data_IF_700819759496
#
_entry.id   IF_700819759496
#
_cell.length_a   1.000
_cell.length_b   1.000
_cell.length_c   1.000
_cell.angle_alpha   90.00
_cell.angle_beta   90.00
_cell.angle_gamma   90.00
#
_symmetry.space_group_name_H-M   'P 1'
#
loop_
_entity.id
_entity.type
_entity.pdbx_description
1 polymer ?
#
# COMPACT_ATOMS: atom_id res chain seq x y z
N UNK A 1 42.52 51.99 29.87
CA UNK A 1 41.95 51.49 30.99
C UNK A 1 40.98 50.82 30.20
N UNK A 2 40.79 49.89 29.60
CA UNK A 2 41.10 48.31 29.82
C UNK A 2 40.27 48.06 31.21
N UNK A 3 39.20 47.04 31.16
CA UNK A 3 38.79 45.55 31.44
C UNK A 3 37.80 45.18 30.14
N UNK A 4 37.93 44.47 29.45
CA UNK A 4 38.47 43.20 29.78
C UNK A 4 37.62 42.24 30.51
N UNK A 5 36.63 41.24 30.72
CA UNK A 5 36.10 40.17 31.36
C UNK A 5 35.65 39.76 30.55
N UNK A 6 36.79 38.31 30.12
CA UNK A 6 36.45 37.02 29.69
C UNK A 6 35.79 36.04 30.72
N UNK A 7 34.68 35.51 30.69
CA UNK A 7 33.95 34.61 31.60
C UNK A 7 33.91 32.96 30.93
N UNK A 8 34.90 32.70 31.05
CA UNK A 8 35.22 30.96 30.58
C UNK A 8 34.70 30.14 31.74
N UNK A 9 33.31 29.63 31.13
CA UNK A 9 32.70 28.54 31.71
C UNK A 9 33.04 27.27 31.01
N UNK A 10 33.82 26.83 31.89
CA UNK A 10 33.97 25.30 31.40
C UNK A 10 33.46 24.05 32.25
N UNK A 11 33.36 22.91 31.79
CA UNK A 11 32.79 22.15 32.11
C UNK A 11 31.19 21.65 31.72
N UNK A 12 30.45 20.31 31.31
CA UNK A 12 31.10 19.31 31.59
C UNK A 12 30.99 18.63 30.66
N UNK A 13 32.22 17.54 29.97
CA UNK A 13 32.49 16.40 29.35
C UNK A 13 31.85 14.84 29.96
N UNK A 14 30.65 14.58 29.68
CA UNK A 14 30.22 13.58 30.25
C UNK A 14 30.43 12.38 28.89
N UNK A 15 31.41 11.04 29.57
CA UNK A 15 31.92 10.17 28.97
C UNK A 15 30.61 9.33 28.65
N UNK A 16 29.69 9.28 26.97
CA UNK A 16 29.07 8.02 26.55
C UNK A 16 29.37 7.13 26.66
N UNK A 17 30.14 6.31 27.48
CA UNK A 17 30.30 5.19 27.23
C UNK A 17 30.33 4.15 28.55
N UNK A 18 28.64 4.09 28.92
CA UNK A 18 28.80 2.85 29.76
C UNK A 18 26.76 2.66 29.68
N UNK A 19 26.07 2.38 28.66
CA UNK A 19 24.86 1.16 28.58
C UNK A 19 25.09 0.18 28.14
N UNK A 20 25.68 -0.74 28.30
CA UNK A 20 26.21 -2.04 28.11
C UNK A 20 24.72 -3.40 29.21
N UNK A 21 23.65 -2.55 28.47
CA UNK A 21 22.40 -3.51 28.96
C UNK A 21 22.35 -4.75 28.77
N UNK A 22 22.47 -5.77 29.78
CA UNK A 22 22.44 -7.37 29.71
C UNK A 22 21.33 -7.37 29.55
N UNK A 23 20.80 -7.88 28.59
CA UNK A 23 20.09 -9.42 27.73
C UNK A 23 19.21 -10.13 29.51
N UNK A 24 18.47 -9.58 30.00
CA UNK A 24 17.52 -10.77 31.45
C UNK A 24 16.54 -11.00 30.80
N UNK A 25 16.45 -11.97 30.35
CA UNK A 25 15.20 -12.97 29.90
C UNK A 25 14.42 -13.14 30.81
N UNK A 26 13.11 -12.77 31.35
CA UNK A 26 12.57 -13.70 32.60
C UNK A 26 12.55 -15.07 32.35
N UNK A 27 12.31 -16.25 33.18
CA UNK A 27 11.88 -17.38 33.48
C UNK A 27 10.31 -17.75 32.76
N UNK A 28 10.71 -18.63 32.29
CA UNK A 28 9.17 -19.04 31.49
C UNK A 28 8.28 -19.63 33.17
N UNK A 29 6.92 -18.79 32.67
CA UNK A 29 5.34 -19.15 33.30
C UNK A 29 4.66 -20.23 32.04
N UNK A 30 4.89 -21.40 32.75
CA UNK A 30 4.35 -22.50 32.09
C UNK A 30 2.89 -22.05 33.02
N UNK A 31 1.59 -21.68 32.25
CA UNK A 31 0.30 -21.18 32.90
C UNK A 31 -0.37 -22.41 31.90
N UNK A 32 -0.53 -23.37 31.99
CA UNK A 32 -1.55 -24.49 31.30
C UNK A 32 -3.01 -24.51 31.93
N UNK A 33 -3.92 -24.61 31.67
CA UNK A 33 -5.55 -24.91 32.47
C UNK A 33 -6.32 -23.50 31.76
N UNK A 34 -7.17 -23.96 31.08
CA UNK A 34 -8.25 -23.38 31.26
C UNK A 34 -9.38 -22.13 31.14
N UNK A 35 -10.20 -22.25 29.84
CA UNK A 35 -11.64 -22.06 29.73
C UNK A 35 -12.10 -22.17 28.43
N UNK A 36 -12.77 -22.96 27.78
CA UNK A 36 -13.75 -23.19 26.86
C UNK A 36 -15.14 -22.34 27.40
N UNK A 37 -15.41 -20.87 26.77
CA UNK A 37 -16.85 -20.41 26.49
C UNK A 37 -17.57 -20.11 25.19
N UNK A 38 -18.28 -21.17 24.50
CA UNK A 38 -18.81 -21.47 23.57
C UNK A 38 -20.30 -20.73 24.15
N UNK A 39 -20.70 -19.89 23.98
CA UNK A 39 -21.51 -18.55 23.58
C UNK A 39 -22.56 -18.85 22.56
N UNK A 40 -22.91 -19.84 21.73
CA UNK A 40 -23.96 -19.70 20.69
C UNK A 40 -24.65 -19.05 21.00
N UNK A 41 -24.76 -17.62 20.49
CA UNK A 41 -26.21 -16.87 20.30
C UNK A 41 -26.39 -17.25 18.55
N UNK A 42 -27.49 -17.73 18.37
CA UNK A 42 -28.75 -17.85 17.35
C UNK A 42 -29.03 -16.55 17.12
N UNK A 43 -28.54 -15.81 16.01
CA UNK A 43 -29.20 -14.62 15.21
C UNK A 43 -30.33 -14.91 13.90
N UNK A 44 -31.39 -14.92 14.92
CA UNK A 44 -32.67 -15.63 14.36
C UNK A 44 -32.77 -14.29 12.97
N UNK A 45 -33.14 -14.58 12.06
CA UNK A 45 -33.27 -14.17 10.77
C UNK A 45 -34.62 -12.92 11.06
N UNK A 46 -34.10 -11.64 9.99
CA UNK A 46 -35.19 -10.87 9.77
C UNK A 46 -34.73 -10.56 8.52
N UNK A 47 -35.42 -10.77 7.58
CA UNK A 47 -35.50 -10.90 6.36
C UNK A 47 -36.67 -9.61 5.96
N UNK A 48 -36.07 -8.39 5.85
CA UNK A 48 -36.89 -7.24 4.83
C UNK A 48 -36.91 -7.09 4.30
N UNK A 49 -37.22 -7.60 2.58
CA UNK A 49 -37.40 -7.11 1.60
C UNK A 49 -37.89 -5.36 1.29
N UNK A 50 -36.32 -4.90 0.94
CA UNK A 50 -37.35 -3.37 0.04
C UNK A 50 -36.91 -3.24 -0.73
N UNK A 51 -37.72 -2.55 -1.61
CA UNK A 51 -37.57 -2.82 -3.40
C UNK A 51 -37.05 -1.76 -3.42
N UNK A 52 -35.92 -2.21 -4.82
CA UNK A 52 -35.58 -1.73 -5.74
C UNK A 52 -36.29 0.14 -6.53
N UNK A 53 -36.15 0.51 -6.51
CA UNK A 53 -36.42 1.79 -7.70
C UNK A 53 -35.75 1.81 -8.56
N UNK A 54 -35.99 0.88 -10.03
CA UNK A 54 -35.54 1.06 -11.45
C UNK A 54 -36.24 3.15 -11.58
N UNK A 55 -34.24 3.14 -11.65
CA UNK A 55 -34.57 4.17 -12.46
C UNK A 55 -33.86 4.75 -14.27
N UNK A 56 -34.34 3.84 -15.30
CA UNK A 56 -33.73 4.29 -16.88
C UNK A 56 -33.84 5.93 -16.59
N UNK A 57 -32.98 6.59 -16.75
CA UNK A 57 -33.37 7.79 -18.05
C UNK A 57 -31.33 7.86 -18.75
N UNK A 58 -32.24 7.10 -20.02
CA UNK A 58 -30.84 7.84 -20.70
C UNK A 58 -31.21 9.24 -21.37
N UNK A 59 -29.91 10.48 -21.64
CA UNK A 59 -29.74 11.10 -21.94
C UNK A 59 -28.58 10.86 -22.51
N UNK A 60 -27.72 10.98 -23.78
CA UNK A 60 -27.88 12.02 -24.87
C UNK A 60 -26.44 12.71 -25.12
N UNK A 61 -26.13 12.16 -26.11
CA UNK A 61 -25.10 12.87 -27.23
C UNK A 61 -24.80 14.66 -26.66
N UNK A 62 -23.30 15.08 -26.25
CA UNK A 62 -23.15 16.38 -26.40
C UNK A 62 -21.06 15.51 -27.10
N UNK A 63 -21.36 15.47 -28.33
CA UNK A 63 -20.61 15.92 -28.96
C UNK A 63 -19.66 17.38 -28.77
N UNK A 64 -18.38 17.57 -29.24
CA UNK A 64 -17.88 18.68 -29.55
C UNK A 64 -17.04 18.77 -28.25
N UNK A 65 -15.33 18.93 -27.93
CA UNK A 65 -14.44 19.78 -28.90
C UNK A 65 -13.22 18.84 -28.97
N UNK A 66 -12.75 18.30 -30.20
CA UNK A 66 -11.17 18.29 -30.18
C UNK A 66 -10.83 19.83 -30.60
N UNK A 67 -9.87 20.45 -29.54
CA UNK A 67 -8.98 21.67 -29.39
C UNK A 67 -8.03 21.39 -29.16
N UNK A 68 -7.00 20.14 -30.53
CA UNK A 68 -6.02 20.75 -31.08
C UNK A 68 -4.58 21.76 -30.45
N UNK A 69 -4.02 21.09 -29.24
CA UNK A 69 -3.01 22.39 -29.32
C UNK A 69 -1.90 21.44 -28.88
N UNK A 70 -1.03 21.84 -30.46
CA UNK A 70 -0.10 21.02 -30.82
C UNK A 70 1.10 21.91 -30.20
N UNK A 71 1.56 21.81 -28.96
CA UNK A 71 2.74 22.94 -28.84
C UNK A 71 4.23 21.82 -28.91
N UNK A 72 4.73 22.02 -29.51
CA UNK A 72 5.76 21.00 -29.92
C UNK A 72 6.89 21.89 -29.32
N UNK A 73 6.97 21.05 -27.99
CA UNK A 73 8.73 21.84 -27.28
C UNK A 73 9.49 21.15 -27.93
N UNK A 74 10.27 21.12 -28.98
CA UNK A 74 11.76 20.26 -28.82
C UNK A 74 13.18 20.56 -27.62
N UNK A 75 13.08 19.92 -27.00
CA UNK A 75 14.06 20.00 -25.88
C UNK A 75 14.93 19.07 -26.82
N UNK A 76 16.36 19.66 -27.33
CA UNK A 76 17.79 19.73 -27.66
C UNK A 76 18.11 18.36 -26.47
N UNK A 77 18.38 17.56 -26.56
CA UNK A 77 18.76 16.55 -25.87
C UNK A 77 20.61 16.73 -25.90
N UNK A 78 21.32 17.29 -24.90
CA UNK A 78 22.79 17.24 -24.92
C UNK A 78 22.64 15.86 -24.41
N UNK A 79 23.85 14.90 -25.09
CA UNK A 79 24.31 13.69 -25.20
C UNK A 79 25.25 14.04 -24.35
N UNK A 80 25.20 13.32 -23.23
CA UNK A 80 26.72 13.03 -22.00
C UNK A 80 26.33 11.62 -21.85
N UNK A 81 27.31 10.50 -22.85
CA UNK A 81 27.46 9.30 -22.97
C UNK A 81 28.16 9.12 -21.38
N UNK A 82 27.85 8.65 -19.90
CA UNK A 82 28.34 8.20 -19.54
C UNK A 82 28.17 6.32 -19.22
N UNK A 83 29.11 5.95 -20.01
CA UNK A 83 29.76 4.71 -19.66
C UNK A 83 30.35 4.46 -18.27
N UNK A 84 29.73 3.74 -17.68
CA UNK A 84 30.34 3.26 -16.57
C UNK A 84 29.85 1.75 -16.33
N UNK A 85 30.35 0.93 -17.13
CA UNK A 85 31.17 -0.64 -16.75
C UNK A 85 31.15 -0.80 -15.50
N UNK A 86 30.31 -1.48 -14.33
CA UNK A 86 30.83 -2.23 -13.10
C UNK A 86 29.71 -3.47 -13.48
N UNK A 87 30.52 -4.32 -13.75
CA UNK A 87 29.84 -6.17 -13.27
C UNK A 87 29.81 -6.20 -11.96
N UNK A 88 28.52 -6.23 -11.71
CA UNK A 88 28.36 -7.04 -10.31
C UNK A 88 26.49 -7.65 -10.79
N UNK A 89 26.51 -8.46 -11.46
CA UNK A 89 25.57 -9.63 -11.46
C UNK A 89 25.75 -10.69 -11.59
N UNK A 90 26.10 -11.27 -10.52
CA UNK A 90 26.25 -12.86 -9.80
C UNK A 90 25.09 -13.12 -9.52
N UNK A 91 24.45 -14.32 -10.98
CA UNK A 91 23.20 -14.57 -10.26
C UNK A 91 23.07 -15.74 -9.52
N UNK A 92 22.44 -15.79 -8.50
CA UNK A 92 21.91 -16.53 -7.23
C UNK A 92 21.77 -18.23 -7.69
N UNK A 93 21.61 -18.48 -8.99
CA UNK A 93 21.62 -19.56 -9.82
C UNK A 93 22.89 -20.46 -9.51
N UNK A 94 24.03 -19.75 -8.84
CA UNK A 94 25.32 -20.70 -8.96
C UNK A 94 25.25 -21.64 -7.52
N UNK A 95 24.21 -21.34 -6.50
CA UNK A 95 23.44 -22.27 -5.24
C UNK A 95 23.09 -23.07 -5.14
N UNK A 96 23.42 -24.14 -6.23
CA UNK A 96 22.63 -25.44 -5.90
C UNK A 96 23.85 -26.07 -6.37
N UNK A 97 24.61 -26.78 -4.88
CA UNK A 97 24.88 -28.09 -4.94
C UNK A 97 24.29 -29.53 -5.40
N UNK A 98 24.89 -30.01 -6.29
CA UNK A 98 24.09 -31.37 -6.36
C UNK A 98 25.63 -32.08 -6.50
N UNK A 99 26.05 -33.12 -5.81
CA UNK A 99 26.69 -33.87 -5.77
C UNK A 99 26.68 -35.10 -6.78
N UNK A 100 27.11 -35.15 -7.89
CA UNK A 100 27.20 -36.15 -9.40
C UNK A 100 28.21 -36.41 -10.09
N UNK A 101 28.77 -37.18 -9.86
CA UNK A 101 29.78 -37.36 -11.12
C UNK A 101 29.48 -37.76 -12.53
N UNK A 102 30.89 -37.43 -13.30
CA UNK A 102 30.57 -38.32 -14.39
C UNK A 102 30.85 -37.47 -15.82
N UNK A 103 31.79 -36.86 -16.34
CA UNK A 103 32.79 -37.37 -17.30
C UNK A 103 32.44 -37.58 -18.97
N UNK A 104 33.03 -36.83 -20.02
CA UNK A 104 33.08 -36.82 -20.83
C UNK A 104 33.43 -35.92 -22.18
N UNK A 105 35.01 -35.56 -22.46
CA UNK A 105 35.19 -34.97 -23.49
C UNK A 105 34.47 -34.65 -24.75
N UNK A 106 35.10 -33.40 -25.24
CA UNK A 106 34.78 -33.24 -26.68
C UNK A 106 34.51 -31.67 -27.07
N UNK A 107 35.65 -30.82 -27.57
CA UNK A 107 36.38 -30.65 -28.12
C UNK A 107 35.36 -29.06 -29.24
N UNK A 108 35.97 -27.93 -29.21
CA UNK A 108 35.73 -27.26 -30.43
C UNK A 108 34.81 -26.49 -31.35
N UNK A 109 35.22 -24.68 -31.30
CA UNK A 109 35.13 -24.29 -32.79
C UNK A 109 34.24 -23.18 -32.65
N UNK A 110 33.92 -22.15 -33.17
CA UNK A 110 33.39 -20.91 -33.40
C UNK A 110 32.81 -21.02 -34.96
N UNK A 111 31.75 -20.75 -35.18
CA UNK A 111 31.65 -18.81 -36.03
C UNK A 111 30.36 -18.46 -36.10
N UNK A 112 29.88 -16.83 -36.52
CA UNK A 112 29.14 -16.44 -36.42
C UNK A 112 28.48 -17.16 -38.25
N UNK A 113 27.82 -15.48 -38.65
CA UNK A 113 26.11 -15.65 -38.11
C UNK A 113 25.49 -15.84 -39.75
N UNK A 114 24.21 -15.43 -39.77
CA UNK A 114 23.40 -14.65 -40.43
C UNK A 114 22.04 -15.30 -41.05
N UNK A 115 20.73 -14.18 -40.89
CA UNK A 115 19.48 -14.16 -41.27
C UNK A 115 18.37 -15.03 -42.07
N UNK A 116 17.30 -14.29 -41.87
CA UNK A 116 16.49 -14.16 -42.91
C UNK A 116 15.68 -14.83 -43.04
N UNK A 117 13.91 -14.18 -42.76
CA UNK A 117 12.48 -14.36 -43.69
C UNK A 117 11.89 -16.10 -42.58
N UNK A 118 10.89 -15.66 -42.78
CA UNK A 118 9.06 -15.09 -43.26
C UNK A 118 8.69 -16.48 -44.37
N UNK A 119 7.96 -16.61 -43.75
CA UNK A 119 6.71 -16.90 -44.38
C UNK A 119 5.49 -17.97 -43.62
N UNK A 120 4.07 -17.15 -43.78
CA UNK A 120 3.33 -17.83 -42.70
C UNK A 120 2.30 -18.78 -43.66
N UNK A 121 2.30 -19.86 -43.36
CA UNK A 121 0.47 -20.61 -43.98
C UNK A 121 0.20 -21.62 -42.81
N UNK A 122 -1.35 -21.12 -42.50
CA UNK A 122 -1.98 -22.02 -42.03
C UNK A 122 -2.65 -22.80 -43.20
N UNK A 123 -2.87 -23.94 -42.89
CA UNK A 123 -4.42 -24.54 -43.97
C UNK A 123 -5.21 -25.27 -42.29
N UNK A 124 -6.37 -24.78 -42.64
CA UNK A 124 -7.52 -25.12 -42.15
C UNK A 124 -8.45 -26.80 -42.14
N UNK A 125 -8.92 -26.96 -41.33
CA UNK A 125 -9.97 -28.49 -41.33
C UNK A 125 -9.51 -29.60 -42.22
N UNK A 126 -10.02 -30.69 -41.47
CA UNK A 126 -10.95 -32.06 -42.16
C UNK A 126 -11.77 -32.59 -40.40
N UNK A 127 -13.01 -32.57 -40.84
CA UNK A 127 -14.05 -33.23 -39.67
C UNK A 127 -13.81 -35.01 -39.61
N UNK A 128 -14.19 -35.50 -38.96
CA UNK A 128 -15.33 -36.85 -39.18
C UNK A 128 -13.93 -38.23 -39.03
N UNK A 129 -14.45 -38.92 -37.35
CA UNK A 129 -15.36 -40.46 -37.53
C UNK A 129 -14.98 -40.59 -35.84
N UNK A 130 -15.97 -41.47 -35.92
CA UNK A 130 -16.77 -42.11 -34.67
C UNK A 130 -15.89 -43.11 -34.38
N UNK A 131 -15.39 -43.35 -32.91
CA UNK A 131 -15.53 -44.43 -32.12
C UNK A 131 -15.72 -45.21 -30.73
N UNK A 132 -17.00 -45.46 -30.39
CA UNK A 132 -17.25 -45.44 -28.83
C UNK A 132 -16.37 -46.63 -28.49
N UNK A 133 -15.87 -46.22 -27.20
CA UNK A 133 -15.82 -47.22 -26.27
C UNK A 133 -15.67 -46.64 -25.26
N UNK A 134 -16.60 -47.75 -24.47
CA UNK A 134 -17.31 -47.20 -22.80
C UNK A 134 -15.93 -47.65 -22.29
N UNK A 135 -15.23 -47.39 -21.37
CA UNK A 135 -14.59 -47.42 -19.82
C UNK A 135 -15.62 -47.15 -18.53
N UNK A 136 -15.89 -47.51 -17.91
CA UNK A 136 -16.49 -47.47 -16.48
C UNK A 136 -15.39 -46.73 -15.82
N UNK A 137 -14.71 -45.35 -15.48
CA UNK A 137 -14.12 -44.96 -14.64
C UNK A 137 -14.90 -44.14 -13.32
N UNK A 138 -15.18 -44.70 -12.02
CA UNK A 138 -15.85 -44.06 -11.23
C UNK A 138 -14.94 -43.25 -10.83
N UNK A 139 -15.54 -41.29 -11.20
CA UNK A 139 -14.50 -40.67 -10.74
C UNK A 139 -15.76 -39.60 -9.79
N UNK A 140 -15.13 -40.22 -8.17
CA UNK A 140 -16.03 -39.73 -7.21
C UNK A 140 -16.02 -38.18 -7.30
N UNK A 141 -16.95 -37.70 -7.60
CA UNK A 141 -17.68 -36.36 -7.61
C UNK A 141 -17.01 -35.97 -5.70
N UNK A 142 -15.85 -35.20 -5.79
CA UNK A 142 -15.72 -34.85 -5.12
C UNK A 142 -16.18 -33.46 -5.64
N UNK A 143 -17.21 -32.65 -4.84
CA UNK A 143 -18.17 -31.35 -4.78
C UNK A 143 -16.57 -30.88 -4.65
N UNK A 144 -17.02 -29.44 -5.17
CA UNK A 144 -15.77 -28.35 -5.01
C UNK A 144 -16.56 -27.63 -3.54
N UNK A 145 -15.64 -28.57 -2.57
CA UNK A 145 -15.86 -28.12 -1.00
C UNK A 145 -15.37 -26.27 -1.68
N UNK A 146 -16.94 -25.81 -1.97
CA UNK A 146 -17.07 -23.81 -1.38
C UNK A 146 -16.53 -23.84 -0.02
N UNK A 147 -15.18 -24.06 0.15
CA UNK A 147 -14.46 -23.18 1.10
C UNK A 147 -14.80 -20.98 0.44
N UNK A 148 -15.68 -21.00 1.10
CA UNK A 148 -15.90 -19.62 0.56
C UNK A 148 -15.55 -19.22 2.29
N UNK A 149 -14.28 -19.23 2.46
CA UNK A 149 -14.03 -18.20 3.50
C UNK A 149 -14.33 -17.06 3.41
N UNK A 150 -15.27 -16.66 3.86
CA UNK A 150 -15.96 -15.63 4.02
C UNK A 150 -15.39 -14.51 3.92
N UNK A 151 -13.92 -13.80 3.56
CA UNK A 151 -13.19 -13.02 3.73
C UNK A 151 -14.01 -11.81 4.30
N UNK A 152 -14.09 -10.96 5.26
CA UNK A 152 -14.75 -9.61 5.40
C UNK A 152 -14.97 -8.90 4.55
N UNK A 153 -16.08 -8.62 3.25
CA UNK A 153 -15.74 -7.79 2.14
C UNK A 153 -16.35 -6.72 2.55
N UNK A 154 -14.88 -6.07 2.96
CA UNK A 154 -14.75 -4.49 3.28
C UNK A 154 -14.76 -3.67 2.11
N UNK A 155 -15.36 -2.67 2.62
CA UNK A 155 -15.41 -1.51 1.04
C UNK A 155 -13.23 -1.50 0.84
N UNK A 156 -13.01 -0.97 1.73
CA UNK A 156 -11.32 -0.78 1.94
C UNK A 156 -10.71 -2.37 1.08
N UNK A 157 -11.08 -3.15 1.15
CA UNK A 157 -10.63 -4.69 0.79
C UNK A 157 -11.03 -4.75 -0.62
N UNK A 158 -12.14 -4.42 -1.29
CA UNK A 158 -12.31 -4.54 -3.07
C UNK A 158 -11.63 -3.38 -3.60
N UNK A 159 -11.93 -2.16 -2.50
CA UNK A 159 -11.04 -0.90 -3.72
C UNK A 159 -9.56 -0.86 -3.87
N UNK A 160 -8.77 -1.69 -2.78
CA UNK A 160 -7.62 -1.73 -2.53
C UNK A 160 -6.82 -2.68 -3.91
N UNK A 161 -7.68 -3.89 -3.78
CA UNK A 161 -7.43 -4.89 -4.76
C UNK A 161 -8.02 -4.50 -6.55
N UNK A 162 -9.05 -3.76 -7.03
CA UNK A 162 -9.56 -3.79 -7.58
C UNK A 162 -9.76 -2.43 -8.59
N UNK A 163 -9.19 -1.07 -8.08
CA UNK A 163 -8.99 -0.14 -8.44
C UNK A 163 -8.30 0.86 -7.46
N UNK A 164 -7.50 1.53 -9.07
CA UNK A 164 -6.34 2.69 -8.73
C UNK A 164 -6.46 3.53 -7.96
N UNK A 165 -8.14 4.11 -7.92
CA UNK A 165 -8.43 5.00 -6.19
C UNK A 165 -7.87 4.22 -4.89
N UNK A 166 -7.94 2.75 -4.94
CA UNK A 166 -7.64 2.10 -3.76
C UNK A 166 -6.21 2.50 -3.72
N UNK A 167 -5.94 2.06 -3.95
CA UNK A 167 -4.00 2.03 -4.18
C UNK A 167 -3.87 3.35 -4.17
N UNK A 168 -4.15 4.37 -4.41
CA UNK A 168 -3.72 5.95 -3.88
C UNK A 168 -4.50 6.22 -2.70
N UNK A 169 -5.68 5.87 -1.77
CA UNK A 169 -5.84 6.09 -0.75
C UNK A 169 -4.76 5.46 -0.46
N UNK A 170 -4.73 4.31 -0.65
CA UNK A 170 -3.17 3.34 0.81
C UNK A 170 -2.12 4.20 0.52
N UNK A 171 -1.50 4.56 -0.62
CA UNK A 171 -0.34 5.29 -0.65
C UNK A 171 -0.19 6.70 0.44
N UNK A 172 -1.40 7.70 -0.19
CA UNK A 172 -1.96 8.61 0.80
C UNK A 172 -1.90 7.96 2.78
N UNK A 173 -2.80 6.86 2.85
CA UNK A 173 -2.39 6.72 4.65
C UNK A 173 -1.24 5.78 5.05
N UNK A 174 -0.64 5.29 3.66
CA UNK A 174 0.79 5.06 4.58
C UNK A 174 1.59 6.16 4.90
N UNK A 175 1.62 7.63 4.63
CA UNK A 175 2.41 8.91 4.80
C UNK A 175 1.33 10.61 5.05
N UNK A 176 -0.09 10.04 5.35
CA UNK A 176 -0.74 10.88 5.68
C UNK A 176 0.09 11.96 6.90
N UNK A 177 0.63 11.47 7.75
CA UNK A 177 1.28 12.44 8.81
C UNK A 177 2.32 13.52 8.26
N UNK A 178 2.14 13.25 6.80
CA UNK A 178 3.16 14.75 6.41
C UNK A 178 2.26 15.71 5.85
N UNK A 179 1.12 15.49 5.74
CA UNK A 179 0.45 16.13 4.58
C UNK A 179 -1.15 16.86 6.08
N UNK A 180 -1.36 16.03 7.07
CA UNK A 180 -2.60 16.15 7.83
C UNK A 180 -1.63 15.97 8.84
N UNK A 181 -2.34 17.22 9.48
CA UNK A 181 -2.36 17.14 11.20
C UNK A 181 -3.43 16.56 11.67
N UNK A 182 -3.38 16.02 12.06
CA UNK A 182 -4.70 15.14 13.17
C UNK A 182 -4.05 14.70 14.12
N UNK A 183 -5.04 15.29 15.55
CA UNK A 183 -5.94 16.02 15.73
C UNK A 183 -5.90 17.94 15.55
N UNK A 184 -6.70 18.41 15.02
CA UNK A 184 -6.09 20.21 15.02
C UNK A 184 -5.45 20.24 16.49
N UNK A 185 -4.56 20.84 16.75
CA UNK A 185 -4.49 21.57 17.95
C UNK A 185 -4.79 22.48 19.07
N UNK A 186 -5.63 23.26 17.81
CA UNK A 186 -6.46 24.41 17.75
C UNK A 186 -8.05 24.24 18.10
N UNK A 187 -8.48 22.81 17.47
CA UNK A 187 -9.72 22.33 18.12
C UNK A 187 -9.63 21.41 18.95
N UNK A 188 -9.01 21.15 19.96
CA UNK A 188 -8.74 20.40 20.97
C UNK A 188 -9.58 21.14 22.14
N UNK A 189 -10.37 20.73 22.87
CA UNK A 189 -11.13 21.07 24.39
C UNK A 189 -10.10 21.35 25.07
N UNK A 190 -10.23 22.10 25.91
CA UNK A 190 -9.16 22.65 27.38
C UNK A 190 -9.20 21.18 28.00
N UNK A 191 -8.13 20.52 28.66
CA UNK A 191 -8.11 19.33 30.03
C UNK A 191 -9.21 19.21 30.82
N UNK A 192 -10.46 18.88 30.62
CA UNK A 192 -11.04 18.22 31.56
C UNK A 192 -10.75 17.99 33.05
N UNK A 193 -11.01 18.07 34.00
CA UNK A 193 -10.54 17.82 35.98
C UNK A 193 -10.68 16.09 35.85
N UNK A 194 -9.13 16.15 36.47
CA UNK A 194 -9.12 14.33 36.66
C UNK A 194 -9.08 14.02 35.60
N UNK A 195 -8.63 14.29 34.62
CA UNK A 195 -8.47 13.52 32.94
C UNK A 195 -6.79 13.61 32.81
N UNK A 196 -5.80 13.05 33.00
CA UNK A 196 -4.69 13.22 32.07
C UNK A 196 -4.81 13.25 30.52
N UNK A 197 -3.57 14.17 29.23
CA UNK A 197 -4.04 13.74 28.67
C UNK A 197 -3.18 12.29 27.81
N UNK A 198 -3.46 11.32 26.99
CA UNK A 198 -2.26 10.52 27.13
C UNK A 198 -1.25 10.47 26.43
N UNK A 199 -0.01 9.89 26.71
CA UNK A 199 0.93 10.62 25.80
C UNK A 199 0.90 10.05 24.10
N UNK A 200 1.63 10.61 23.21
CA UNK A 200 1.58 10.27 21.97
C UNK A 200 -0.06 10.08 21.10
N UNK A 201 -0.78 10.41 21.92
CA UNK A 201 -2.51 10.37 21.41
C UNK A 201 -3.01 12.03 21.95
N UNK A 202 -2.55 13.16 21.38
CA UNK A 202 -3.29 14.10 21.17
C UNK A 202 -4.77 14.45 20.81
N UNK A 203 -5.78 14.61 21.85
CA UNK A 203 -6.92 14.76 22.22
C UNK A 203 -7.85 13.57 22.93
N UNK A 204 -6.92 12.44 23.18
CA UNK A 204 -7.35 11.43 23.80
C UNK A 204 -6.91 11.64 25.36
N UNK A 205 -7.87 11.39 26.53
CA UNK A 205 -7.85 11.83 27.55
C UNK A 205 -8.32 10.64 28.51
N UNK A 206 -7.43 10.32 29.50
CA UNK A 206 -7.63 9.14 30.43
C UNK A 206 -8.28 9.49 32.08
N UNK A 207 -8.80 9.16 32.69
CA UNK A 207 -9.52 9.54 34.04
C UNK A 207 -8.52 9.24 35.07
N UNK A 208 -7.57 9.77 36.02
CA UNK A 208 -6.62 9.29 36.70
C UNK A 208 -6.95 9.22 38.25
N UNK A 209 -8.19 10.39 38.11
CA UNK A 209 -8.89 10.61 39.76
C UNK A 209 -10.25 10.28 39.78
N UNK A 210 -10.88 10.24 40.90
CA UNK A 210 -12.40 10.21 41.49
C UNK A 210 -13.28 8.31 41.28
N UNK A 211 -14.27 9.02 40.53
CA UNK A 211 -14.96 7.49 40.26
C UNK A 211 -15.04 7.00 39.28
N UNK A 212 -14.80 7.89 37.94
CA UNK A 212 -14.59 7.52 36.46
C UNK A 212 -13.20 7.41 36.35
N UNK A 213 -12.53 6.39 37.25
CA UNK A 213 -10.48 5.92 37.36
C UNK A 213 -10.81 5.41 35.99
N UNK A 214 -9.92 5.37 34.68
CA UNK A 214 -9.73 4.61 33.81
C UNK A 214 -10.77 4.98 32.65
N UNK A 215 -11.85 5.78 32.42
CA UNK A 215 -12.59 6.19 31.71
C UNK A 215 -11.49 6.59 30.58
N UNK A 216 -11.64 6.26 29.52
CA UNK A 216 -11.14 7.00 28.16
C UNK A 216 -12.02 8.39 27.41
N UNK A 217 -11.56 9.42 27.28
CA UNK A 217 -12.61 9.84 25.99
C UNK A 217 -11.51 10.56 24.97
N UNK A 218 -11.99 10.51 24.16
CA UNK A 218 -11.50 10.34 22.65
C UNK A 218 -12.28 11.93 21.99
N UNK A 219 -11.80 13.32 21.99
CA UNK A 219 -12.03 14.37 21.49
C UNK A 219 -12.10 14.47 19.64
N UNK A 220 -10.97 14.13 19.27
CA UNK A 220 -10.40 13.94 18.61
C UNK A 220 -12.06 13.90 17.21
N UNK A 221 -12.01 14.90 16.26
CA UNK A 221 -12.94 14.57 15.39
C UNK A 221 -12.77 13.15 14.48
N UNK A 222 -13.88 12.74 14.76
CA UNK A 222 -13.75 11.36 13.23
C UNK A 222 -14.04 11.72 11.89
N UNK A 223 -14.32 12.89 11.87
CA UNK A 223 -14.80 13.57 10.52
C UNK A 223 -13.28 13.60 9.77
N UNK A 224 -12.36 14.30 10.25
CA UNK A 224 -11.43 14.77 10.13
C UNK A 224 -10.48 13.68 9.90
N UNK A 225 -10.54 12.53 10.63
CA UNK A 225 -9.70 11.70 10.96
C UNK A 225 -9.46 11.11 9.33
N UNK A 226 -7.87 10.78 9.74
CA UNK A 226 -7.19 10.19 8.54
C UNK A 226 -7.87 9.05 8.09
N UNK A 227 -9.13 8.52 7.77
CA UNK A 227 -9.17 6.96 7.50
C UNK A 227 -10.07 6.69 5.86
N UNK A 228 -9.79 5.49 5.88
CA UNK A 228 -10.38 5.20 4.28
C UNK A 228 -11.72 5.37 4.05
N UNK A 229 -12.67 6.09 4.88
CA UNK A 229 -13.84 6.51 4.34
C UNK A 229 -14.04 7.74 4.23
N UNK A 230 -13.17 8.68 5.32
CA UNK A 230 -12.59 9.89 4.79
C UNK A 230 -12.18 10.48 3.17
N UNK A 231 -10.95 9.78 3.01
CA UNK A 231 -10.29 9.48 1.82
C UNK A 231 -10.89 9.21 0.46
N UNK A 232 -12.28 8.09 0.59
CA UNK A 232 -12.61 7.41 -0.68
C UNK A 232 -13.72 8.68 -0.87
N UNK A 233 -14.31 9.29 0.03
CA UNK A 233 -14.94 10.25 -0.44
C UNK A 233 -14.36 11.50 -1.01
N UNK A 234 -13.17 11.87 -1.15
CA UNK A 234 -11.92 12.61 -2.07
C UNK A 234 -12.18 12.39 -2.97
N UNK A 235 -11.98 13.44 -4.10
CA UNK A 235 -11.58 12.69 -5.54
C UNK A 235 -10.17 12.50 -5.71
N UNK A 236 -10.07 11.64 -6.69
CA UNK A 236 -8.68 11.04 -7.06
C UNK A 236 -7.94 12.19 -7.33
N UNK A 237 -8.43 13.32 -7.83
CA UNK A 237 -7.26 14.49 -8.28
C UNK A 237 -6.77 15.07 -7.29
N UNK A 238 -7.66 15.57 -5.47
CA UNK A 238 -7.36 16.34 -4.37
C UNK A 238 -6.37 14.75 -3.93
N UNK A 239 -6.79 13.64 -3.68
CA UNK A 239 -5.67 12.51 -3.38
C UNK A 239 -4.38 12.43 -3.89
N UNK A 240 -4.18 12.63 -5.62
CA UNK A 240 -3.00 12.75 -5.65
C UNK A 240 -2.26 13.77 -5.54
N UNK A 241 -2.86 15.43 -5.18
CA UNK A 241 -1.97 16.53 -4.83
C UNK A 241 -1.54 16.18 -3.48
N UNK A 242 -2.81 15.86 -2.56
CA UNK A 242 -2.29 15.31 -1.01
C UNK A 242 -0.99 13.84 -1.33
N UNK A 243 -0.95 13.35 -2.05
CA UNK A 243 0.21 12.29 -1.98
C UNK A 243 1.56 13.01 -2.38
N UNK A 244 1.53 13.86 -3.47
CA UNK A 244 2.78 14.66 -3.91
C UNK A 244 3.20 15.50 -3.02
N UNK A 245 2.51 16.16 -2.14
CA UNK A 245 2.88 16.96 -0.92
C UNK A 245 3.44 15.79 0.25
N UNK A 246 2.98 15.04 0.46
CA UNK A 246 3.48 14.24 1.38
C UNK A 246 4.74 13.75 0.85
N UNK A 247 5.05 12.94 -0.40
CA UNK A 247 6.35 12.65 -0.55
C UNK A 247 6.91 13.96 -0.42
N UNK A 248 7.00 14.94 -0.89
CA UNK A 248 7.90 16.40 -1.12
C UNK A 248 8.41 16.46 0.40
N UNK A 249 7.30 16.48 1.81
CA UNK A 249 7.75 16.76 2.66
C UNK A 249 8.47 15.19 3.36
N UNK A 250 8.07 13.96 2.84
CA UNK A 250 9.26 13.05 3.31
C UNK A 250 10.32 12.99 2.88
N UNK A 251 10.46 13.67 1.67
CA UNK A 251 11.66 13.73 1.04
C UNK A 251 12.75 14.17 1.85
N UNK A 252 12.56 15.66 2.07
CA UNK A 252 12.96 17.04 2.98
C UNK A 252 13.25 16.19 4.30
N UNK A 253 12.83 15.37 4.88
CA UNK A 253 12.83 14.81 5.92
C UNK A 253 13.95 14.02 6.02
N UNK A 254 13.64 12.71 5.55
CA UNK A 254 14.74 12.22 5.24
C UNK A 254 16.43 12.58 4.77
N UNK A 255 16.29 13.58 4.16
CA UNK A 255 17.12 14.66 3.36
C UNK A 255 17.73 14.74 4.39
N UNK A 256 17.09 15.90 5.54
CA UNK A 256 17.61 16.29 6.25
C UNK A 256 18.08 15.09 8.03
N UNK A 257 17.16 14.53 7.32
CA UNK A 257 18.33 13.24 8.86
C UNK A 257 19.47 12.58 8.44
N UNK A 258 18.97 11.65 6.88
CA UNK A 258 20.40 10.81 6.38
C UNK A 258 21.20 11.30 5.53
N UNK A 259 20.82 12.37 4.41
CA UNK A 259 21.33 12.86 3.39
C UNK A 259 20.79 12.84 2.61
N UNK A 260 21.45 13.18 1.42
CA UNK A 260 20.83 12.45 -0.47
C UNK A 260 21.09 11.44 -0.42
N UNK A 261 20.68 10.73 -1.90
CA UNK A 261 20.59 9.61 -2.51
C UNK A 261 20.60 8.50 -1.93
N UNK A 262 19.27 8.32 -0.67
CA UNK A 262 19.35 6.71 -0.26
C UNK A 262 18.08 5.83 -0.76
N UNK A 263 17.91 4.87 -0.82
CA UNK A 263 17.05 3.58 -1.24
C UNK A 263 15.99 4.29 -1.03
N UNK A 264 15.54 4.44 -0.07
CA UNK A 264 14.23 5.60 0.32
C UNK A 264 13.67 6.37 -0.63
N UNK A 265 14.89 7.26 -1.00
CA UNK A 265 14.53 8.32 -2.19
C UNK A 265 13.89 7.81 -3.18
N UNK A 266 14.78 7.01 -4.32
CA UNK A 266 14.62 6.19 -5.25
C UNK A 266 13.13 5.30 -5.06
N UNK A 267 12.53 4.62 -3.73
CA UNK A 267 10.91 4.61 -3.71
C UNK A 267 10.18 5.19 -3.68
N UNK A 268 10.68 6.70 -3.44
CA UNK A 268 9.64 7.93 -3.50
C UNK A 268 9.55 8.24 -4.44
N UNK A 269 10.36 8.68 -5.97
CA UNK A 269 10.44 8.87 -7.02
C UNK A 269 9.80 7.85 -7.79
N UNK A 270 9.89 6.76 -7.55
CA UNK A 270 8.91 5.99 -8.39
C UNK A 270 7.57 6.21 -7.74
N UNK A 271 7.39 6.27 -6.75
CA UNK A 271 5.95 6.41 -6.58
C UNK A 271 5.80 7.70 -6.69
N UNK A 272 6.39 8.58 -7.18
CA UNK A 272 5.97 10.15 -7.74
C UNK A 272 5.71 10.18 -9.14
N UNK A 273 6.36 9.34 -10.04
CA UNK A 273 5.98 9.27 -11.21
C UNK A 273 4.81 8.39 -11.29
N UNK A 274 4.72 7.42 -10.64
CA UNK A 274 3.45 6.69 -10.37
C UNK A 274 1.81 7.46 -10.11
N UNK A 275 2.44 8.23 -9.33
CA UNK A 275 1.02 9.38 -9.03
C UNK A 275 0.88 10.68 -10.31
N UNK A 276 1.55 11.13 -10.87
CA UNK A 276 1.96 12.21 -12.03
C UNK A 276 1.47 11.16 -13.01
N UNK A 277 1.17 9.86 -13.44
CA UNK A 277 1.14 9.07 -14.57
C UNK A 277 -0.60 8.59 -14.30
N UNK A 278 -0.95 8.56 -12.97
CA UNK A 278 -2.32 8.28 -12.85
C UNK A 278 -3.47 9.06 -13.29
N UNK A 279 -4.27 8.33 -14.28
CA UNK A 279 -5.66 8.85 -15.02
C UNK A 279 -6.53 9.12 -13.81
N UNK A 280 -6.40 10.02 -12.78
CA UNK A 280 -7.85 10.46 -11.83
C UNK A 280 -9.25 10.26 -12.27
N UNK A 281 -9.42 10.44 -13.53
CA UNK A 281 -10.86 10.64 -14.12
C UNK A 281 -10.97 9.04 -14.39
N UNK A 282 -10.24 8.56 -14.61
CA UNK A 282 -10.94 6.65 -14.86
C UNK A 282 -10.33 6.16 -13.41
N UNK A 283 -9.32 6.59 -12.57
CA UNK A 283 -9.78 5.72 -11.44
C UNK A 283 -11.00 6.30 -10.44
N UNK A 284 -11.49 7.13 -10.46
CA UNK A 284 -12.86 7.43 -9.69
C UNK A 284 -14.14 6.80 -10.59
N UNK A 285 -13.78 7.03 -12.06
CA UNK A 285 -14.73 6.02 -12.49
C UNK A 285 -14.60 4.35 -12.20
N UNK A 286 -13.68 3.66 -12.07
CA UNK A 286 -13.28 2.25 -11.64
C UNK A 286 -13.52 2.53 -10.18
N UNK A 287 -13.84 3.09 -9.61
CA UNK A 287 -14.23 3.00 -7.86
C UNK A 287 -15.50 2.72 -7.59
N UNK A 288 -16.06 3.95 -8.63
CA UNK A 288 -17.86 3.76 -8.61
C UNK A 288 -18.24 2.37 -8.85
N UNK A 289 -17.27 2.25 -10.18
CA UNK A 289 -18.14 0.45 -10.93
C UNK A 289 -17.77 -0.79 -9.72
N UNK A 290 -16.60 -0.54 -8.58
CA UNK A 290 -16.32 -1.49 -7.71
C UNK A 290 -17.44 -1.57 -6.49
N UNK A 291 -17.60 -0.36 -6.21
CA UNK A 291 -18.66 -0.18 -5.02
C UNK A 291 -19.78 -0.07 -5.84
N UNK A 292 -20.50 0.15 -6.47
CA UNK A 292 -21.66 -0.48 -7.15
C UNK A 292 -21.96 -2.08 -7.65
N UNK A 293 -20.86 -2.96 -8.23
CA UNK A 293 -20.57 -4.12 -7.99
C UNK A 293 -20.78 -4.80 -6.62
N UNK A 294 -20.02 -4.59 -5.98
CA UNK A 294 -20.07 -4.53 -4.28
C UNK A 294 -21.33 -4.70 -3.89
N UNK A 295 -22.29 -3.66 -4.00
CA UNK A 295 -23.40 -3.12 -3.18
C UNK A 295 -22.89 -2.20 -2.03
N UNK A 296 -22.25 -1.90 -2.18
CA UNK A 296 -21.28 -1.24 -1.17
C UNK A 296 -21.61 0.43 -0.75
N UNK A 297 -21.77 1.19 0.11
CA UNK A 297 -22.16 2.38 0.14
C UNK A 297 -21.23 3.30 1.26
N UNK A 298 -20.15 4.10 0.54
CA UNK A 298 -19.22 4.61 1.70
C UNK A 298 -19.50 6.40 2.44
#
# INVERSE_FOLDING_TARGET
MSSDSEDSSSGEDVPLAALGGKHLRPPGINSDESSSSEDEAEFDGNAEEEEEPSSEEENDDDDFIAEDSEEEEEVEGDEEESESDSDDDVPLASLKSPKGKKAAAGKKQAKKPAAKKKTAAKPKKKAAAKTKKAAAAEKKKQAPASSSSGEPTTASGHLYAKSEKGKLIQAVLCRWWYVVTWPDPLNLPALPRHYDALDGFPGVYVCTSGDDVGKIIDHRDPSTCPSFANFAKKGSEELVEMLMEAITKQKEQLIAAEGEDTDTEGDLDELELWARRLNTTKADKQAEKVLKAAKIVI
#
